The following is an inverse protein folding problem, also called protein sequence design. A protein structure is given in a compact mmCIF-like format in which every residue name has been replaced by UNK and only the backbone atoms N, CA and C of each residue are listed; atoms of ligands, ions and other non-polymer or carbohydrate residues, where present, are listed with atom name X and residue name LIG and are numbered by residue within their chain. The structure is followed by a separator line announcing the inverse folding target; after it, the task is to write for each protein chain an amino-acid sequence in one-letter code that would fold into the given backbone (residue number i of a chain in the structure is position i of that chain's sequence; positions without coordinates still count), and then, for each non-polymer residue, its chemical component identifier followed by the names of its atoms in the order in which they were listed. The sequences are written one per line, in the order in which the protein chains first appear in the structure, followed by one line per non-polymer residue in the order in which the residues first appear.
data_IF_904435722212
#
_entry.id   IF_904435722212
#
_cell.length_a   1.000
_cell.length_b   1.000
_cell.length_c   1.000
_cell.angle_alpha   90.00
_cell.angle_beta   90.00
_cell.angle_gamma   90.00
#
_symmetry.space_group_name_H-M   'P 1'
#
loop_
_entity.id
_entity.type
_entity.pdbx_description
1 polymer ?
#
# COMPACT_ATOMS: atom_id res chain seq x y z
N UNK A 1 3.69 2.33 -16.92
CA UNK A 1 2.90 3.32 -15.41
C UNK A 1 3.23 3.10 -14.44
N UNK A 2 3.17 2.05 -13.61
CA UNK A 2 3.08 1.17 -12.32
C UNK A 2 3.98 1.25 -11.57
N UNK A 3 5.04 0.18 -11.75
CA UNK A 3 6.17 0.82 -11.42
C UNK A 3 7.32 2.47 -11.05
N UNK A 4 7.26 3.18 -11.86
CA UNK A 4 7.76 4.84 -11.47
C UNK A 4 6.89 4.92 -10.65
N UNK A 5 5.57 4.96 -11.08
CA UNK A 5 4.39 5.18 -9.80
C UNK A 5 4.33 5.12 -8.20
N UNK A 6 4.90 3.73 -8.49
CA UNK A 6 4.85 2.89 -6.95
C UNK A 6 6.35 3.39 -6.43
N UNK A 7 7.36 3.86 -7.31
CA UNK A 7 8.60 3.69 -6.39
C UNK A 7 8.88 5.77 -5.95
N UNK A 8 7.92 6.57 -6.91
CA UNK A 8 6.98 8.31 -6.81
C UNK A 8 7.25 8.05 -5.14
N UNK A 9 5.52 7.13 -5.29
CA UNK A 9 4.68 7.35 -4.34
C UNK A 9 5.57 7.01 -3.16
N UNK A 10 6.36 5.74 -3.44
CA UNK A 10 7.18 5.34 -1.83
C UNK A 10 7.79 6.09 -1.38
N UNK A 11 8.66 7.02 -2.11
CA UNK A 11 9.64 7.63 -1.45
C UNK A 11 8.80 9.25 -1.13
N UNK A 12 7.47 9.73 -1.35
CA UNK A 12 7.30 10.23 -1.32
C UNK A 12 6.67 10.00 0.85
N UNK A 13 6.15 8.88 0.50
CA UNK A 13 5.72 8.35 1.93
C UNK A 13 7.18 8.13 2.92
N UNK A 14 7.88 7.78 2.16
CA UNK A 14 9.22 7.15 3.35
C UNK A 14 9.96 8.97 3.55
N UNK A 15 10.23 9.97 2.43
CA UNK A 15 10.69 11.15 2.96
C UNK A 15 9.43 12.46 4.44
N UNK A 16 8.22 11.88 3.55
CA UNK A 16 6.93 12.25 4.25
C UNK A 16 7.14 11.35 5.88
N UNK A 17 7.21 10.84 5.82
CA UNK A 17 7.65 10.38 7.95
C UNK A 17 8.56 10.80 8.34
N UNK A 18 9.49 10.87 7.92
CA UNK A 18 10.98 11.23 8.22
C UNK A 18 11.17 12.81 8.48
N UNK A 19 10.44 13.69 7.62
CA UNK A 19 10.43 14.83 7.55
C UNK A 19 9.29 15.44 9.06
N UNK A 20 8.38 14.17 8.66
CA UNK A 20 7.47 14.82 9.72
C UNK A 20 7.71 14.19 11.62
N UNK A 21 8.95 13.13 11.21
CA UNK A 21 9.22 12.45 13.27
C UNK A 21 10.73 13.59 13.39
N UNK A 22 11.08 14.42 11.87
CA UNK A 22 12.23 15.14 12.82
C UNK A 22 11.51 16.72 12.93
N UNK A 23 10.10 17.24 12.57
CA UNK A 23 9.17 18.20 12.68
C UNK A 23 8.67 17.57 14.26
N UNK A 24 8.44 16.55 13.97
CA UNK A 24 8.18 16.27 16.22
C UNK A 24 9.17 16.14 16.78
N UNK A 25 10.22 15.77 16.46
CA UNK A 25 11.15 16.24 17.74
C UNK A 25 12.19 17.62 17.72
N UNK A 26 11.61 18.01 16.87
CA UNK A 26 11.67 19.81 16.92
C UNK A 26 11.10 20.25 17.89
N UNK A 27 9.58 20.06 17.49
CA UNK A 27 8.51 20.52 18.99
C UNK A 27 8.53 19.76 20.04
N UNK A 28 9.24 18.47 20.03
CA UNK A 28 9.45 18.03 21.24
C UNK A 28 11.07 18.60 22.38
N UNK A 29 11.87 19.29 21.35
CA UNK A 29 12.92 19.68 22.23
C UNK A 29 12.61 20.50 23.00
N UNK A 30 11.51 21.15 23.24
CA UNK A 30 10.60 22.33 24.06
C UNK A 30 9.84 21.87 24.86
N UNK A 31 9.67 20.28 25.23
CA UNK A 31 8.57 19.77 26.13
C UNK A 31 9.30 18.26 26.49
N UNK A 32 10.03 18.34 27.97
CA UNK A 32 10.67 17.57 28.00
C UNK A 32 10.27 15.93 28.19
N UNK A 33 9.94 14.99 27.26
CA UNK A 33 9.21 13.55 26.96
C UNK A 33 10.16 13.00 26.35
N UNK A 34 10.77 11.85 26.96
CA UNK A 34 11.60 10.88 26.55
C UNK A 34 10.76 10.40 25.53
N UNK A 35 10.88 10.50 23.99
CA UNK A 35 10.63 10.00 22.69
C UNK A 35 12.03 8.93 22.50
N UNK A 36 11.42 7.21 22.41
CA UNK A 36 12.09 7.04 22.23
C UNK A 36 13.81 6.89 20.71
N UNK A 37 14.68 7.04 21.22
CA UNK A 37 15.75 6.74 20.44
C UNK A 37 16.34 6.33 19.35
N UNK A 38 15.15 6.47 18.47
CA UNK A 38 15.39 5.44 17.01
C UNK A 38 15.98 6.39 15.89
N UNK A 39 16.42 5.85 15.13
CA UNK A 39 17.30 6.83 14.03
C UNK A 39 16.11 7.34 13.45
N UNK A 40 15.72 8.73 12.86
CA UNK A 40 14.17 8.61 12.00
C UNK A 40 14.55 8.62 10.75
N UNK A 41 16.13 8.35 10.13
CA UNK A 41 16.05 7.46 8.94
C UNK A 41 15.80 6.94 8.56
N UNK A 42 15.61 6.08 9.72
CA UNK A 42 15.16 4.63 9.71
C UNK A 42 13.98 4.08 9.76
N UNK A 43 13.19 5.23 10.20
CA UNK A 43 11.65 5.28 10.10
C UNK A 43 10.97 5.45 8.66
N UNK A 44 11.66 6.35 7.87
CA UNK A 44 10.90 6.63 6.76
C UNK A 44 11.40 5.48 5.81
N UNK A 45 12.68 5.05 5.70
CA UNK A 45 13.27 3.76 5.13
C UNK A 45 12.68 2.36 5.62
N UNK A 46 11.71 2.25 6.48
CA UNK A 46 11.01 1.32 6.61
C UNK A 46 9.62 1.47 6.04
N UNK A 47 9.32 2.79 6.05
CA UNK A 47 8.06 2.93 5.33
C UNK A 47 7.90 2.61 3.77
N UNK A 48 8.83 3.09 2.98
CA UNK A 48 9.63 3.03 2.08
C UNK A 48 9.68 1.30 1.42
N UNK A 49 10.50 0.69 2.10
CA UNK A 49 10.80 -0.77 2.09
C UNK A 49 9.38 -1.50 2.29
N UNK A 50 8.81 -1.19 3.19
CA UNK A 50 7.43 -1.71 3.56
C UNK A 50 6.07 -1.74 1.89
N UNK A 51 6.70 -0.21 1.70
CA UNK A 51 5.43 -0.19 0.41
C UNK A 51 5.98 -0.73 -0.49
N UNK A 52 6.79 -0.40 -0.85
CA UNK A 52 7.36 -0.99 -1.79
C UNK A 52 7.19 -3.04 -2.21
N UNK A 53 7.60 -3.02 -0.88
CA UNK A 53 6.87 -4.83 -1.07
C UNK A 53 5.62 -5.44 -0.85
N UNK A 54 4.65 -4.16 0.20
CA UNK A 54 3.48 -4.36 -0.32
C UNK A 54 2.70 -4.20 -1.70
N UNK A 55 2.92 -2.62 -2.24
CA UNK A 55 2.70 -2.75 -3.40
C UNK A 55 2.50 -3.29 -4.63
N UNK A 56 4.19 -4.09 -4.71
CA UNK A 56 4.68 -4.85 -5.44
C UNK A 56 3.44 -6.89 -5.60
N UNK A 57 3.02 -6.81 -4.29
CA UNK A 57 2.16 -8.13 -4.21
C UNK A 57 1.25 -7.91 -5.40
N UNK A 58 -0.08 -7.18 -5.60
CA UNK A 58 -0.69 -7.18 -6.65
C UNK A 58 -0.03 -7.51 -8.17
N UNK A 59 1.05 -7.02 -8.06
CA UNK A 59 1.62 -6.79 -9.24
C UNK A 59 2.36 -8.56 -9.78
N UNK A 60 2.92 -9.38 -8.90
CA UNK A 60 2.94 -10.39 -8.52
C UNK A 60 2.12 -11.45 -9.68
N UNK A 61 1.46 -11.79 -10.28
CA UNK A 61 0.17 -12.32 -11.12
C UNK A 61 0.21 -11.81 -12.49
N UNK A 62 0.28 -10.94 -12.37
CA UNK A 62 1.00 -10.12 -14.23
C UNK A 62 2.78 -10.56 -14.48
N UNK A 63 3.77 -10.49 -12.74
CA UNK A 63 4.74 -10.94 -13.35
C UNK A 63 5.05 -12.95 -13.88
N UNK A 64 4.21 -12.91 -12.87
CA UNK A 64 4.09 -14.81 -13.13
C UNK A 64 3.46 -14.94 -14.74
N UNK A 65 2.66 -14.50 -15.11
CA UNK A 65 2.50 -14.49 -16.58
C UNK A 65 3.52 -13.87 -17.67
N UNK A 66 3.97 -12.95 -17.21
CA UNK A 66 5.52 -13.07 -18.08
C UNK A 66 6.35 -13.97 -18.33
N UNK A 67 6.76 -14.58 -17.28
CA UNK A 67 7.13 -15.81 -16.67
C UNK A 67 7.27 -17.14 -17.65
N UNK A 68 6.13 -16.97 -18.16
CA UNK A 68 5.61 -18.51 -18.86
C UNK A 68 5.52 -19.55 -18.33
N UNK A 69 4.61 -19.45 -17.28
CA UNK A 69 3.75 -20.47 -17.04
C UNK A 69 2.87 -20.34 -17.38
N UNK A 70 2.31 -21.85 -18.10
CA UNK A 70 0.89 -21.94 -18.30
C UNK A 70 -0.02 -22.31 -17.85
N UNK A 71 -0.87 -20.81 -17.26
CA UNK A 71 -2.12 -20.80 -16.10
C UNK A 71 -2.96 -20.65 -17.40
N UNK A 72 -4.24 -21.14 -17.18
CA UNK A 72 -5.21 -20.79 -18.57
C UNK A 72 -5.45 -19.56 -19.16
N UNK A 73 -5.56 -19.46 -20.05
CA UNK A 73 -5.59 -18.20 -20.93
C UNK A 73 -7.20 -17.81 -20.73
N UNK A 74 -8.41 -18.84 -20.26
CA UNK A 74 -9.44 -18.38 -19.81
C UNK A 74 -10.17 -17.73 -18.01
N UNK A 75 -8.92 -17.53 -17.74
CA UNK A 75 -8.90 -17.26 -16.62
C UNK A 75 -8.15 -15.95 -15.80
N UNK A 76 -7.50 -15.25 -16.56
CA UNK A 76 -6.38 -14.15 -16.44
C UNK A 76 -7.17 -13.47 -15.47
N UNK A 77 -8.78 -12.75 -15.69
CA UNK A 77 -9.35 -11.57 -14.96
C UNK A 77 -9.62 -12.32 -13.98
N UNK A 78 -9.98 -13.03 -13.42
CA UNK A 78 -10.73 -14.30 -12.51
C UNK A 78 -9.31 -14.18 -11.34
N UNK A 79 -7.87 -14.26 -12.10
CA UNK A 79 -6.79 -14.73 -11.12
C UNK A 79 -6.13 -12.91 -10.91
N UNK A 80 -6.48 -12.30 -11.35
CA UNK A 80 -5.85 -10.55 -11.02
C UNK A 80 -6.84 -10.29 -9.91
N UNK A 81 -8.39 -10.67 -10.18
CA UNK A 81 -8.67 -9.92 -8.67
C UNK A 81 -8.88 -10.86 -7.68
N UNK A 82 -8.52 -12.29 -7.67
CA UNK A 82 -8.21 -13.00 -6.72
C UNK A 82 -6.87 -12.66 -6.23
N UNK A 83 -6.12 -12.38 -6.81
CA UNK A 83 -4.40 -11.94 -5.91
C UNK A 83 -4.77 -10.56 -5.60
N UNK A 84 -5.63 -9.45 -6.36
CA UNK A 84 -5.82 -8.38 -5.26
C UNK A 84 -6.35 -8.24 -4.12
N UNK A 85 -7.62 -8.74 -4.19
CA UNK A 85 -8.57 -9.35 -2.78
C UNK A 85 -7.31 -10.01 -1.87
N UNK A 86 -6.95 -10.95 -2.23
CA UNK A 86 -5.58 -12.00 -1.45
C UNK A 86 -4.72 -10.69 -0.98
N UNK A 87 -4.03 -9.93 -2.02
CA UNK A 87 -3.04 -8.97 -1.51
C UNK A 87 -3.70 -7.79 -0.20
N UNK A 88 -4.86 -7.22 -0.62
CA UNK A 88 -5.30 -6.56 0.29
C UNK A 88 -5.84 -7.19 1.86
N UNK A 89 -6.24 -8.06 1.72
CA UNK A 89 -6.37 -9.11 3.00
C UNK A 89 -5.07 -9.51 3.53
N UNK A 90 -4.24 -9.87 3.04
CA UNK A 90 -2.80 -10.69 3.44
C UNK A 90 -2.35 -9.32 3.82
N UNK A 91 -2.56 -8.18 3.65
CA UNK A 91 -1.60 -6.52 3.98
C UNK A 91 -2.69 -6.20 4.97
N UNK A 92 -4.04 -6.41 4.78
CA UNK A 92 -4.79 -5.94 6.06
C UNK A 92 -4.89 -7.03 7.39
N UNK A 93 -4.44 -7.89 6.85
CA UNK A 93 -4.33 -9.56 8.10
C UNK A 93 -2.91 -9.26 8.56
N UNK A 94 -1.70 -8.98 7.90
CA UNK A 94 -0.55 -8.85 8.42
C UNK A 94 -0.70 -7.68 9.88
N UNK A 95 -1.09 -6.17 8.88
CA UNK A 95 -1.63 -5.25 9.89
C UNK A 95 -1.86 -5.64 11.98
N UNK A 96 -3.08 -6.21 11.36
CA UNK A 96 -3.82 -7.04 12.93
C UNK A 96 -2.71 -8.19 13.80
N UNK A 97 -1.74 -8.00 13.20
CA UNK A 97 -0.58 -9.43 13.89
C UNK A 97 -0.12 -8.79 15.43
N UNK A 98 -0.13 -6.92 14.51
CA UNK A 98 0.57 -6.01 15.69
C UNK A 98 -0.23 -5.30 16.56
N UNK A 99 -1.65 -5.48 16.25
CA UNK A 99 -2.87 -5.01 17.47
C UNK A 99 -3.53 -5.68 18.09
N UNK A 100 -3.30 -7.33 18.11
CA UNK A 100 -4.14 -8.08 18.78
C UNK A 100 -5.34 -8.39 18.35
N UNK A 101 -5.92 -8.00 17.45
CA UNK A 101 -7.43 -8.13 17.18
C UNK A 101 -7.73 -9.05 16.30
N UNK A 102 -8.51 -9.85 15.45
CA UNK A 102 -9.14 -10.96 14.71
C UNK A 102 -8.40 -10.64 13.44
N UNK A 103 -7.17 -11.47 13.30
CA UNK A 103 -6.87 -11.14 11.65
C UNK A 103 -8.11 -11.19 10.57
N UNK A 104 -9.50 -11.87 10.69
CA UNK A 104 -10.15 -11.97 9.77
C UNK A 104 -10.97 -10.41 9.40
N UNK A 105 -11.13 -9.84 10.54
CA UNK A 105 -11.73 -8.50 10.69
C UNK A 105 -10.94 -7.32 10.18
N UNK A 106 -9.79 -7.30 10.22
CA UNK A 106 -8.93 -6.01 9.44
C UNK A 106 -8.56 -6.88 8.23
N UNK A 107 -8.20 -7.93 7.42
CA UNK A 107 -8.72 -8.27 6.65
C UNK A 107 -9.84 -7.29 5.78
N UNK A 108 -10.92 -7.91 6.06
CA UNK A 108 -12.32 -7.44 5.54
C UNK A 108 -12.17 -5.94 5.76
N UNK A 109 -11.89 -5.42 6.68
CA UNK A 109 -11.99 -3.92 6.61
C UNK A 109 -10.92 -3.09 5.83
N UNK A 110 -9.77 -3.96 5.29
CA UNK A 110 -8.64 -3.25 4.15
C UNK A 110 -9.48 -3.57 3.07
N UNK A 111 -10.21 -4.97 2.59
CA UNK A 111 -11.16 -5.22 1.65
C UNK A 111 -12.50 -3.93 1.63
N UNK A 112 -13.21 -3.84 2.12
CA UNK A 112 -13.82 -2.96 2.47
C UNK A 112 -13.08 -1.29 1.74
N UNK A 113 -12.53 -0.85 2.39
CA UNK A 113 -11.49 0.52 2.28
C UNK A 113 -11.33 0.75 0.64
N UNK A 114 -10.26 -0.40 0.39
CA UNK A 114 -10.29 -1.00 -1.31
C UNK A 114 -11.00 -0.68 -1.87
N UNK A 115 -12.58 -1.28 -2.00
CA UNK A 115 -13.08 -1.64 -2.61
C UNK A 115 -14.00 -0.03 -2.77
N UNK A 116 -13.89 0.50 -1.88
CA UNK A 116 -14.72 1.74 -1.60
C UNK A 116 -13.98 3.00 -2.73
N UNK A 117 -12.13 3.14 -2.22
CA UNK A 117 -11.47 3.55 -2.81
C UNK A 117 -11.26 3.43 -4.56
N UNK A 118 -11.30 2.05 -5.20
CA UNK A 118 -11.39 1.85 -6.57
C UNK A 118 -12.73 2.51 -7.67
N UNK A 119 -13.93 1.70 -6.36
CA UNK A 119 -15.07 2.20 -6.80
C UNK A 119 -15.36 3.87 -7.35
N UNK A 120 -14.53 4.51 -6.22
CA UNK A 120 -14.41 5.85 -6.19
C UNK A 120 -13.66 6.46 -7.55
N UNK A 121 -12.38 5.93 -7.57
CA UNK A 121 -11.45 6.35 -8.37
C UNK A 121 -12.05 5.65 -9.99
N UNK A 122 -12.86 4.33 -10.20
CA UNK A 122 -13.82 4.41 -11.63
C UNK A 122 -14.38 5.27 -11.68
N UNK A 123 -15.04 5.97 -10.88
CA UNK A 123 -15.96 6.78 -11.08
C UNK A 123 -15.68 8.55 -11.73
N UNK A 124 -14.25 8.81 -10.66
CA UNK A 124 -13.81 10.28 -11.40
C UNK A 124 -13.31 9.58 -12.69
N UNK A 125 -12.75 8.41 -12.67
CA UNK A 125 -11.78 8.33 -14.26
C UNK A 125 -13.01 8.74 -15.63
N UNK A 126 -14.43 7.95 -15.08
CA UNK A 126 -15.32 8.16 -16.32
C UNK A 126 -15.89 9.36 -16.17
N UNK A 127 -15.82 10.15 -15.26
CA UNK A 127 -16.29 11.60 -15.06
C UNK A 127 -15.15 12.20 -15.91
N UNK A 128 -13.73 12.08 -16.04
CA UNK A 128 -13.13 12.99 -16.84
C UNK A 128 -13.04 12.59 -17.76
N UNK A 129 -13.74 11.24 -18.19
CA UNK A 129 -13.37 11.24 -19.43
C UNK A 129 -14.37 11.61 -20.24
N UNK A 130 -15.78 11.54 -19.71
CA UNK A 130 -16.51 12.27 -20.20
C UNK A 130 -16.51 14.22 -20.34
N UNK A 131 -15.82 14.35 -19.53
CA UNK A 131 -15.41 15.98 -20.09
C UNK A 131 -14.57 16.28 -21.40
N UNK A 132 -13.63 14.77 -21.80
CA UNK A 132 -12.70 15.08 -22.61
C UNK A 132 -13.25 14.72 -23.85
N UNK A 133 -14.27 13.80 -23.99
CA UNK A 133 -14.95 13.40 -25.00
C UNK A 133 -16.23 13.81 -25.99
#
# INVERSE_FOLDING_TARGET
MGIANMIADGLAMGLGDFLGERSEREMEAGLHRKVCKDAVWKSGLVTFIAFVIAGSLPLLPYCVYYAGLPIVEASQFNFSILSTIGALFLVGSLRTTFTKQSWWKGGLEMLAVGTIAAGAAYLLGGWVESMIV
#
